data_IF_347391631528
#
_entry.id   IF_347391631528
#
_cell.length_a   1.000
_cell.length_b   1.000
_cell.length_c   1.000
_cell.angle_alpha   90.00
_cell.angle_beta   90.00
_cell.angle_gamma   90.00
#
_symmetry.space_group_name_H-M   'P 1'
#
loop_
_entity.id
_entity.type
_entity.pdbx_description
1 polymer ?
#
# COMPACT_ATOMS: atom_id res chain seq x y z
N UNK A 1 -13.55 -9.76 2.96
CA UNK A 1 -12.64 -9.13 3.41
C UNK A 1 -11.43 -9.97 4.13
N UNK A 2 -10.22 -9.35 3.99
CA UNK A 2 -8.94 -9.73 4.81
C UNK A 2 -9.14 -9.64 6.38
N UNK A 3 -9.16 -11.04 7.03
CA UNK A 3 -9.30 -10.89 8.06
C UNK A 3 -7.74 -11.11 9.27
N UNK A 4 -6.98 -10.21 8.67
CA UNK A 4 -5.51 -10.37 9.10
C UNK A 4 -5.37 -8.87 10.00
N UNK A 5 -4.79 -9.12 11.11
CA UNK A 5 -3.77 -8.21 11.24
C UNK A 5 -2.54 -7.69 11.01
N UNK A 6 -1.44 -8.34 10.36
CA UNK A 6 -0.89 -8.23 9.41
C UNK A 6 -0.93 -8.76 8.11
N UNK A 7 -0.17 -7.88 7.09
CA UNK A 7 -0.33 -7.61 6.04
C UNK A 7 1.15 -8.56 5.63
N UNK A 8 1.50 -10.21 6.02
CA UNK A 8 2.57 -10.75 5.65
C UNK A 8 1.63 -11.53 4.69
N UNK A 9 2.41 -12.14 3.71
CA UNK A 9 1.41 -12.99 2.70
C UNK A 9 1.71 -14.41 2.95
N UNK A 10 2.18 -14.98 4.10
CA UNK A 10 1.99 -16.28 4.47
C UNK A 10 1.11 -16.04 5.52
N UNK A 11 1.16 -15.63 6.38
CA UNK A 11 -0.40 -15.29 6.68
C UNK A 11 -1.79 -15.46 6.10
N UNK A 12 -1.79 -14.18 5.49
CA UNK A 12 -2.70 -13.67 4.68
C UNK A 12 -3.25 -15.01 3.88
N UNK A 13 -2.48 -15.67 3.35
CA UNK A 13 -2.66 -17.07 2.47
C UNK A 13 -3.82 -18.40 3.75
N UNK A 14 -3.48 -18.34 4.47
CA UNK A 14 -4.07 -18.97 5.67
C UNK A 14 -5.64 -18.59 5.60
N UNK A 15 -5.61 -17.73 5.72
CA UNK A 15 -7.41 -16.53 5.74
C UNK A 15 -8.18 -16.33 4.87
N UNK A 16 -7.87 -16.99 3.50
CA UNK A 16 -8.10 -17.48 2.44
C UNK A 16 -9.19 -18.16 2.03
N UNK A 17 -10.23 -18.10 1.38
CA UNK A 17 -11.65 -19.16 0.71
C UNK A 17 -11.31 -20.46 0.98
N UNK A 18 -12.07 -21.03 1.75
CA UNK A 18 -11.80 -22.77 1.48
C UNK A 18 -12.15 -23.28 0.90
N UNK A 19 -11.04 -24.72 0.57
CA UNK A 19 -10.84 -25.57 -0.98
C UNK A 19 -9.79 -25.58 -1.50
N UNK A 20 -8.85 -24.59 -1.39
CA UNK A 20 -7.25 -24.29 -2.21
C UNK A 20 -6.58 -24.05 -0.84
N UNK A 21 -5.47 -25.50 -1.38
CA UNK A 21 -4.05 -25.41 -0.80
C UNK A 21 -3.63 -23.67 0.23
N UNK A 22 -3.43 -23.68 0.97
CA UNK A 22 -2.94 -22.12 1.11
C UNK A 22 -1.46 -21.90 0.42
N UNK A 23 -0.69 -22.99 -0.07
CA UNK A 23 0.86 -23.03 -1.01
C UNK A 23 0.09 -22.16 -2.48
N UNK A 24 -0.98 -22.86 -2.71
CA UNK A 24 -2.03 -21.94 -4.09
C UNK A 24 -2.36 -20.30 -4.12
N UNK A 25 -3.05 -20.36 -2.89
CA UNK A 25 -3.11 -18.83 -2.26
C UNK A 25 -1.79 -18.17 -2.46
N UNK A 26 -0.83 -18.53 -2.02
CA UNK A 26 0.20 -17.91 -2.07
C UNK A 26 0.92 -17.68 -3.48
N UNK A 27 1.41 -19.44 -4.07
CA UNK A 27 1.46 -18.75 -5.74
C UNK A 27 0.72 -17.61 -6.76
N UNK A 28 -0.57 -17.62 -5.86
CA UNK A 28 -1.83 -16.38 -6.83
C UNK A 28 -1.62 -14.98 -6.33
N UNK A 29 -0.82 -14.74 -4.91
CA UNK A 29 -0.47 -13.38 -4.71
C UNK A 29 0.96 -13.24 -4.89
N UNK A 30 1.84 -14.09 -5.24
CA UNK A 30 2.96 -14.02 -5.84
C UNK A 30 3.09 -13.06 -7.32
N UNK A 31 2.15 -14.31 -8.08
CA UNK A 31 1.80 -13.59 -9.63
C UNK A 31 1.35 -12.30 -9.57
N UNK A 32 -0.01 -11.86 -8.69
CA UNK A 32 -0.26 -10.74 -8.75
C UNK A 32 0.17 -9.52 -8.43
N UNK A 33 1.07 -10.06 -7.19
CA UNK A 33 2.40 -9.06 -7.15
C UNK A 33 3.30 -8.59 -7.72
N UNK A 34 3.88 -9.73 -9.29
CA UNK A 34 4.38 -10.01 -9.93
C UNK A 34 4.05 -9.06 -11.57
N UNK A 35 2.83 -9.05 -11.51
CA UNK A 35 1.88 -8.53 -12.99
C UNK A 35 1.27 -7.19 -12.59
N UNK A 36 0.87 -6.59 -11.19
CA UNK A 36 0.85 -5.55 -11.20
C UNK A 36 1.61 -4.31 -11.40
N UNK A 37 1.37 -3.91 -12.52
CA UNK A 37 1.82 -2.35 -12.41
C UNK A 37 1.07 -1.47 -11.89
N UNK A 38 1.47 -0.65 -11.31
CA UNK A 38 0.54 0.40 -10.45
C UNK A 38 1.47 1.91 -11.00
N UNK A 39 1.29 2.56 -11.79
CA UNK A 39 1.67 3.68 -12.35
C UNK A 39 1.80 4.77 -11.46
N UNK A 40 2.91 5.77 -11.24
CA UNK A 40 2.77 6.85 -10.11
C UNK A 40 1.81 7.69 -10.21
N UNK A 41 1.40 8.22 -11.27
CA UNK A 41 0.30 9.26 -11.55
C UNK A 41 -1.11 8.38 -11.03
N UNK A 42 -1.34 7.33 -11.33
CA UNK A 42 -2.60 6.32 -11.08
C UNK A 42 -2.83 6.19 -9.28
N UNK A 43 -1.37 5.37 -8.42
CA UNK A 43 -1.45 5.71 -7.01
C UNK A 43 -2.17 6.47 -6.10
N UNK A 44 -2.18 7.50 -6.44
CA UNK A 44 -2.32 8.67 -5.35
C UNK A 44 -4.12 9.10 -5.94
N UNK A 45 -4.26 8.81 -7.26
CA UNK A 45 -5.74 8.83 -7.40
C UNK A 45 -6.58 7.93 -6.65
N UNK A 46 -6.06 6.20 -6.59
CA UNK A 46 -6.44 4.99 -6.40
C UNK A 46 -6.58 5.11 -4.66
N UNK A 47 -5.93 6.21 -4.07
CA UNK A 47 -5.60 6.17 -2.62
C UNK A 47 -6.39 7.46 -2.41
N UNK A 48 -6.89 8.26 -2.73
CA UNK A 48 -8.19 9.35 -2.47
C UNK A 48 -9.25 8.83 -2.70
N UNK A 49 -9.40 7.84 -3.68
CA UNK A 49 -10.99 6.82 -3.94
C UNK A 49 -11.13 6.22 -2.94
N UNK A 50 -10.31 5.23 -2.65
CA UNK A 50 -10.38 3.98 -1.51
C UNK A 50 -10.60 4.61 -0.13
N UNK A 51 -9.81 5.75 -0.10
CA UNK A 51 -9.84 6.72 1.30
C UNK A 51 -11.12 7.55 1.42
N UNK A 52 -11.67 8.08 0.49
CA UNK A 52 -12.81 8.97 0.71
C UNK A 52 -12.85 10.49 1.17
N UNK A 53 -11.27 10.13 1.02
CA UNK A 53 -10.91 12.11 1.79
C UNK A 53 -10.87 13.19 0.97
N UNK A 54 -11.83 12.79 -0.64
CA UNK A 54 -11.93 13.97 -1.59
C UNK A 54 -13.09 14.70 -1.27
N UNK A 55 -13.63 13.99 -0.46
CA UNK A 55 -14.88 14.51 0.13
C UNK A 55 -14.84 15.77 1.31
N UNK A 56 -13.43 15.86 2.01
CA UNK A 56 -13.26 16.92 2.56
C UNK A 56 -12.88 18.46 1.92
N UNK A 57 -13.62 19.35 2.52
CA UNK A 57 -13.91 20.88 2.27
C UNK A 57 -11.99 21.19 1.57
N UNK A 58 -10.95 20.81 2.71
CA UNK A 58 -9.69 21.31 2.99
C UNK A 58 -8.86 20.12 3.10
N UNK A 59 -7.61 20.06 2.03
CA UNK A 59 -6.56 18.95 2.40
C UNK A 59 -5.61 19.37 3.63
N UNK A 60 -4.93 18.99 4.70
CA UNK A 60 -3.79 19.41 4.77
C UNK A 60 -2.51 18.57 4.53
N UNK A 61 -1.78 19.20 3.79
CA UNK A 61 -0.68 18.49 3.23
C UNK A 61 0.39 18.45 4.39
N UNK A 62 1.09 17.26 3.94
CA UNK A 62 2.41 17.16 4.91
C UNK A 62 3.39 16.54 4.18
N UNK A 63 4.86 16.64 4.62
CA UNK A 63 5.71 16.10 3.82
C UNK A 63 6.62 15.54 4.84
N UNK A 64 6.69 14.12 4.52
CA UNK A 64 7.06 13.22 5.24
C UNK A 64 8.61 12.74 4.92
N UNK A 65 9.96 12.57 5.65
CA UNK A 65 10.85 11.71 4.79
C UNK A 65 10.96 10.06 5.76
N UNK A 66 11.09 9.48 4.59
CA UNK A 66 11.27 7.80 5.05
C UNK A 66 12.18 6.79 4.69
N UNK A 67 13.02 6.23 5.04
CA UNK A 67 14.49 5.46 4.64
C UNK A 67 14.27 4.12 4.64
N UNK A 68 14.08 3.48 3.94
CA UNK A 68 14.35 2.39 3.16
C UNK A 68 15.00 1.47 3.46
N UNK A 69 16.02 0.32 3.88
CA UNK A 69 16.91 -0.46 3.87
C UNK A 69 16.30 -1.47 2.72
N UNK A 70 16.71 -1.71 1.47
CA UNK A 70 16.38 -3.00 0.65
C UNK A 70 18.24 -3.79 0.77
N UNK A 71 18.06 -4.61 1.38
CA UNK A 71 19.74 -5.27 1.69
C UNK A 71 20.51 -4.50 2.60
N UNK A 72 21.60 -4.21 1.98
CA UNK A 72 22.67 -2.96 2.08
C UNK A 72 22.33 -1.30 1.13
N UNK A 73 21.34 -1.46 0.44
CA UNK A 73 20.73 -0.05 -0.14
C UNK A 73 20.05 0.68 0.68
N UNK A 74 19.93 1.98 0.73
CA UNK A 74 19.24 3.06 1.45
C UNK A 74 18.46 3.50 0.26
N UNK A 75 17.09 3.43 0.25
CA UNK A 75 16.31 4.20 -0.38
C UNK A 75 15.59 5.15 0.14
N UNK A 76 16.09 6.76 0.44
CA UNK A 76 14.78 7.61 0.66
C UNK A 76 14.05 8.17 0.16
N UNK A 77 12.62 8.71 0.63
CA UNK A 77 11.76 8.95 -0.17
C UNK A 77 11.39 10.12 0.71
N UNK A 78 11.17 11.51 -0.01
CA UNK A 78 10.33 12.45 0.07
C UNK A 78 8.79 12.49 -0.21
N UNK A 79 7.80 12.20 0.63
CA UNK A 79 6.62 11.95 0.66
C UNK A 79 5.93 13.10 0.98
N UNK A 80 5.22 13.56 -0.42
CA UNK A 80 4.04 14.67 -0.06
C UNK A 80 2.73 13.68 0.20
N UNK A 81 1.98 14.02 1.00
CA UNK A 81 1.09 13.13 1.47
C UNK A 81 0.07 14.02 2.12
N UNK A 82 -1.55 13.23 2.39
CA UNK A 82 -2.25 14.11 3.25
C UNK A 82 -2.80 13.86 4.53
N UNK A 83 -2.84 14.52 5.29
CA UNK A 83 -3.07 14.18 6.82
C UNK A 83 -4.98 13.90 6.72
N UNK A 84 -4.49 12.91 6.87
CA UNK A 84 -6.10 12.62 7.35
C UNK A 84 -6.65 11.55 8.49
N UNK A 85 -7.41 11.62 9.12
CA UNK A 85 -7.91 11.19 10.12
C UNK A 85 -7.14 10.88 11.39
N UNK A 86 -5.57 11.18 11.56
CA UNK A 86 -4.81 10.62 12.29
C UNK A 86 -3.47 10.13 11.30
N UNK A 87 -3.74 9.82 9.87
CA UNK A 87 -2.81 8.78 8.99
C UNK A 87 -2.24 10.07 8.25
N UNK A 88 -0.61 9.65 7.59
CA UNK A 88 -0.59 10.08 6.36
C UNK A 88 -0.57 9.56 5.31
N UNK A 89 -1.98 9.76 4.19
CA UNK A 89 -1.65 9.31 3.21
C UNK A 89 -0.99 9.50 1.94
N UNK A 90 -0.19 9.06 1.48
CA UNK A 90 0.86 9.32 0.64
C UNK A 90 0.42 9.74 -1.34
N UNK A 91 0.28 10.81 -1.34
CA UNK A 91 0.08 11.54 -2.92
C UNK A 91 1.40 11.00 -3.75
N UNK A 92 2.50 11.57 -3.71
CA UNK A 92 3.66 11.47 -4.52
C UNK A 92 5.18 11.70 -3.35
N UNK A 93 6.08 10.50 -4.36
CA UNK A 93 7.18 10.16 -3.39
C UNK A 93 8.38 10.53 -4.97
N UNK A 94 9.61 11.29 -4.04
CA UNK A 94 10.99 11.43 -4.91
C UNK A 94 11.72 10.70 -4.34
N UNK A 95 12.61 10.15 -4.98
CA UNK A 95 13.74 9.21 -4.59
C UNK A 95 15.49 9.83 -4.33
#
# INVERSE_FOLDING_TARGET
MLNSRTVNMSLLCNRMPSGIKAASWYRRMQRFISEISISWRVLPVMLVMMTGFEQEQKWVLCLDRTNWKFGKRHINILYLAVSFHGIAIPLFGIF
#
